data_IF_354026342572
#
_entry.id   IF_354026342572
#
_cell.length_a   1.000
_cell.length_b   1.000
_cell.length_c   1.000
_cell.angle_alpha   90.00
_cell.angle_beta   90.00
_cell.angle_gamma   90.00
#
_symmetry.space_group_name_H-M   'P 1'
#
loop_
_entity.id
_entity.type
_entity.pdbx_description
1 polymer ?
#
# COMPACT_ATOMS: atom_id res chain seq x y z
N UNK A 1 46.48 0.34 -12.67
CA UNK A 1 45.41 0.49 -12.99
C UNK A 1 44.43 -0.26 -13.49
N UNK A 2 43.44 -0.45 -12.96
CA UNK A 2 42.80 -1.64 -13.13
C UNK A 2 41.16 -0.92 -13.24
N UNK A 3 40.88 -0.80 -14.85
CA UNK A 3 39.41 -0.49 -14.88
C UNK A 3 38.66 -1.64 -14.31
N UNK A 4 37.62 -1.37 -13.38
CA UNK A 4 36.65 -2.19 -13.11
C UNK A 4 35.37 -2.03 -14.35
N UNK A 5 35.02 -3.13 -14.70
CA UNK A 5 33.97 -2.67 -15.63
C UNK A 5 33.02 -2.98 -14.65
N UNK A 6 31.45 -2.29 -14.56
CA UNK A 6 30.84 -2.48 -13.55
C UNK A 6 29.67 -3.00 -14.94
N UNK A 7 29.49 -3.95 -14.89
CA UNK A 7 28.33 -4.36 -15.59
C UNK A 7 26.96 -4.11 -15.30
N UNK A 8 26.14 -3.29 -15.97
CA UNK A 8 24.45 -2.78 -15.63
C UNK A 8 24.16 -4.40 -15.36
N UNK A 9 23.76 -5.29 -14.00
CA UNK A 9 22.66 -5.64 -13.63
C UNK A 9 21.25 -5.31 -13.04
N UNK A 10 21.21 -4.06 -14.30
CA UNK A 10 19.73 -3.94 -14.13
C UNK A 10 18.78 -4.16 -15.09
N UNK A 11 17.39 -5.06 -14.84
CA UNK A 11 16.48 -5.80 -15.53
C UNK A 11 15.95 -4.33 -15.96
N UNK A 12 16.12 -3.30 -17.28
CA UNK A 12 15.13 -2.71 -17.86
C UNK A 12 13.50 -2.64 -17.50
N UNK A 13 12.94 -2.46 -16.52
CA UNK A 13 11.95 -2.54 -16.32
C UNK A 13 11.17 -1.71 -17.40
N UNK A 14 10.70 -2.82 -18.36
CA UNK A 14 9.45 -1.92 -19.43
C UNK A 14 8.98 -1.23 -18.73
N UNK A 15 9.01 0.49 -19.25
CA UNK A 15 8.25 1.29 -18.60
C UNK A 15 6.98 1.13 -19.42
N UNK A 16 5.60 1.10 -18.73
CA UNK A 16 4.29 1.36 -19.68
C UNK A 16 3.65 2.54 -19.37
N UNK A 17 2.68 3.08 -20.29
CA UNK A 17 1.89 4.59 -19.78
C UNK A 17 1.24 4.30 -18.55
N UNK A 18 1.62 5.56 -17.37
CA UNK A 18 0.63 5.47 -16.15
C UNK A 18 -1.10 5.08 -16.45
N UNK A 19 -1.37 6.26 -17.46
CA UNK A 19 -2.74 5.90 -18.03
C UNK A 19 -3.59 4.71 -18.67
N UNK A 20 -2.62 4.13 -19.43
CA UNK A 20 -3.30 2.84 -19.29
C UNK A 20 -3.28 1.99 -18.33
N UNK A 21 -2.50 1.77 -17.12
CA UNK A 21 -2.35 1.36 -15.65
C UNK A 21 -4.13 1.58 -15.08
N UNK A 22 -4.09 3.28 -15.28
CA UNK A 22 -5.28 3.96 -14.46
C UNK A 22 -6.06 3.48 -15.16
N UNK A 23 -6.65 3.53 -16.41
CA UNK A 23 -7.62 3.02 -17.31
C UNK A 23 -8.07 1.46 -16.74
N UNK A 24 -7.22 0.81 -16.91
CA UNK A 24 -7.21 -0.70 -16.30
C UNK A 24 -8.10 -0.84 -14.72
N UNK A 25 -7.28 -0.41 -14.05
CA UNK A 25 -7.58 0.01 -12.67
C UNK A 25 -8.69 0.46 -12.72
N UNK A 26 -9.23 1.54 -13.24
CA UNK A 26 -10.94 1.88 -13.32
C UNK A 26 -11.48 1.02 -14.29
N UNK A 27 -10.97 0.58 -14.89
CA UNK A 27 -12.39 -0.82 -15.50
C UNK A 27 -12.66 -1.91 -14.64
N UNK A 28 -11.93 -2.51 -13.99
CA UNK A 28 -11.32 -3.39 -12.80
C UNK A 28 -12.43 -3.16 -11.62
N UNK A 29 -12.44 -1.38 -11.11
CA UNK A 29 -13.01 -1.38 -9.91
C UNK A 29 -14.77 -1.20 -10.59
N UNK A 30 -14.36 -0.91 -11.68
CA UNK A 30 -16.33 -0.68 -12.15
C UNK A 30 -16.56 -1.75 -12.74
N UNK A 31 -16.04 -3.01 -12.63
CA UNK A 31 -16.53 -4.26 -12.94
C UNK A 31 -16.28 -5.05 -11.47
N UNK A 32 -15.99 -4.94 -10.25
CA UNK A 32 -16.58 -5.02 -8.99
C UNK A 32 -17.65 -4.62 -8.71
N UNK A 33 -17.69 -3.35 -8.83
CA UNK A 33 -18.74 -2.85 -8.41
C UNK A 33 -20.16 -2.91 -9.24
N UNK A 34 -20.17 -3.33 -10.47
CA UNK A 34 -21.22 -4.17 -10.97
C UNK A 34 -21.57 -5.64 -10.40
N UNK A 35 -20.44 -6.56 -9.90
CA UNK A 35 -20.43 -7.64 -9.90
C UNK A 35 -21.20 -7.71 -8.06
N UNK A 36 -20.45 -6.72 -7.40
CA UNK A 36 -20.48 -6.78 -5.55
C UNK A 36 -21.43 -5.82 -5.40
N UNK A 37 -22.45 -6.33 -4.01
CA UNK A 37 -23.95 -5.15 -4.27
C UNK A 37 -23.29 -4.51 -3.27
N UNK A 38 -22.01 -4.45 -2.51
CA UNK A 38 -21.62 -3.92 -1.40
C UNK A 38 -20.38 -3.46 -1.33
N UNK A 39 -20.13 -2.11 -1.39
CA UNK A 39 -18.94 -1.34 -0.67
C UNK A 39 -17.67 -2.02 -0.22
N UNK A 40 -18.23 -2.81 0.53
CA UNK A 40 -17.56 -3.16 1.90
C UNK A 40 -16.87 -4.63 0.93
N UNK A 41 -17.53 -5.24 -0.04
CA UNK A 41 -17.09 -6.59 -0.67
C UNK A 41 -16.01 -6.23 -1.55
N UNK A 42 -16.25 -4.99 -1.84
CA UNK A 42 -15.34 -4.01 -3.34
C UNK A 42 -14.09 -4.19 -2.49
N UNK A 43 -13.74 -3.64 -1.03
CA UNK A 43 -12.73 -3.41 -0.45
C UNK A 43 -12.29 -4.61 -0.21
N UNK A 44 -12.75 -5.27 0.11
CA UNK A 44 -12.52 -6.77 0.65
C UNK A 44 -11.57 -7.45 -0.63
N UNK A 45 -12.26 -7.24 -1.17
CA UNK A 45 -11.78 -8.11 -2.59
C UNK A 45 -10.43 -6.84 -3.55
N UNK A 46 -10.64 -5.75 -3.34
CA UNK A 46 -9.53 -4.98 -3.86
C UNK A 46 -7.73 -5.30 -3.01
N UNK A 47 -8.40 -4.88 -1.71
CA UNK A 47 -7.45 -5.39 -0.50
C UNK A 47 -6.98 -6.96 -1.01
N UNK A 48 -7.72 -8.13 -1.21
CA UNK A 48 -6.97 -9.11 -1.28
C UNK A 48 -6.31 -9.21 -2.14
N UNK A 49 -6.93 -8.59 -3.57
CA UNK A 49 -6.20 -8.54 -4.69
C UNK A 49 -4.96 -8.36 -4.95
N UNK A 50 -4.85 -6.48 -4.33
CA UNK A 50 -3.35 -5.95 -3.52
C UNK A 50 -2.22 -6.77 -2.91
N UNK A 51 -2.89 -7.45 -1.95
CA UNK A 51 -1.72 -8.11 -1.03
C UNK A 51 -1.37 -9.63 -1.89
N UNK A 52 -1.91 -10.13 -3.10
CA UNK A 52 -1.45 -11.27 -3.57
C UNK A 52 -0.36 -10.47 -4.61
N UNK A 53 -0.41 -9.18 -5.28
CA UNK A 53 0.18 -8.40 -6.05
C UNK A 53 1.61 -8.08 -4.71
N UNK A 54 1.17 -7.69 -3.87
CA UNK A 54 2.56 -7.21 -2.75
C UNK A 54 3.32 -7.83 -2.34
N UNK A 55 3.13 -9.79 -2.61
CA UNK A 55 3.96 -10.61 -1.86
C UNK A 55 4.71 -10.90 -3.67
N UNK A 56 4.35 -11.00 -4.59
CA UNK A 56 5.41 -10.64 -6.07
C UNK A 56 5.87 -9.59 -6.04
N UNK A 57 5.46 -8.63 -5.89
CA UNK A 57 6.61 -7.47 -5.88
C UNK A 57 7.44 -7.11 -4.90
N UNK A 58 7.61 -8.07 -3.37
CA UNK A 58 8.50 -7.91 -3.01
C UNK A 58 9.52 -8.54 -3.10
N UNK A 59 9.18 -9.83 -3.88
CA UNK A 59 10.85 -10.24 -4.64
C UNK A 59 11.46 -9.45 -5.89
N UNK A 60 10.40 -8.85 -6.39
CA UNK A 60 10.85 -8.13 -7.64
C UNK A 60 11.97 -6.79 -7.00
N UNK A 61 11.22 -6.12 -5.62
CA UNK A 61 11.77 -5.15 -5.13
C UNK A 61 13.20 -5.30 -4.57
N UNK A 62 13.42 -6.69 -3.67
CA UNK A 62 14.83 -7.06 -2.87
C UNK A 62 15.71 -7.55 -4.10
N UNK A 63 14.97 -7.72 -5.06
CA UNK A 63 16.12 -7.95 -6.32
C UNK A 63 16.76 -7.20 -6.90
N UNK A 64 15.95 -6.06 -7.22
CA UNK A 64 16.24 -4.79 -7.98
C UNK A 64 17.18 -4.05 -6.96
N UNK A 65 17.16 -4.12 -5.49
CA UNK A 65 17.34 -3.54 -4.73
C UNK A 65 18.22 -4.05 -3.54
N UNK A 66 19.56 -4.36 -3.87
CA UNK A 66 20.49 -5.25 -2.74
C UNK A 66 20.15 -4.61 -1.67
N UNK A 67 20.66 -3.22 -1.31
CA UNK A 67 20.66 -2.82 -0.34
C UNK A 67 19.73 -3.20 0.79
N UNK A 68 18.26 -3.46 0.30
CA UNK A 68 17.42 -3.78 1.18
C UNK A 68 17.70 -5.16 1.85
N UNK A 69 18.40 -5.67 2.95
CA UNK A 69 18.68 -6.62 3.17
C UNK A 69 18.16 -7.23 4.16
N UNK A 70 17.71 -6.59 5.08
CA UNK A 70 16.68 -6.39 6.13
C UNK A 70 16.03 -5.52 7.09
N UNK A 71 15.10 -4.83 6.57
CA UNK A 71 14.66 -3.53 7.43
C UNK A 71 14.50 -3.88 8.74
N UNK A 72 14.93 -3.55 9.67
CA UNK A 72 14.38 -3.94 11.33
C UNK A 72 14.03 -2.60 11.85
N UNK A 73 14.54 -1.50 11.58
CA UNK A 73 13.21 -0.35 11.62
C UNK A 73 12.66 -0.21 11.14
N UNK A 74 11.35 0.70 11.17
CA UNK A 74 10.34 0.94 11.05
C UNK A 74 10.22 2.27 10.17
N UNK A 75 11.50 3.16 10.70
CA UNK A 75 11.75 4.01 10.38
C UNK A 75 11.96 3.97 8.51
N UNK A 76 13.57 2.85 8.58
CA UNK A 76 13.77 2.99 7.22
C UNK A 76 13.14 1.69 6.55
N UNK A 77 11.86 0.83 6.71
CA UNK A 77 11.05 0.73 6.07
C UNK A 77 9.92 1.65 5.86
N UNK A 78 9.44 2.55 6.27
CA UNK A 78 8.83 3.80 5.74
C UNK A 78 9.15 4.40 4.93
N UNK A 79 10.78 4.97 4.33
CA UNK A 79 12.00 5.10 3.48
C UNK A 79 11.39 4.72 2.48
N UNK A 80 11.92 3.47 2.76
CA UNK A 80 12.34 2.38 1.78
C UNK A 80 10.69 2.33 0.51
N UNK A 81 9.58 2.44 1.36
CA UNK A 81 7.89 2.26 1.35
C UNK A 81 7.71 3.77 0.18
N UNK A 82 8.23 4.91 0.67
CA UNK A 82 7.96 5.89 0.36
C UNK A 82 8.62 6.90 -0.77
N UNK A 83 10.40 6.60 -1.08
CA UNK A 83 10.57 6.63 -1.54
C UNK A 83 11.00 5.96 -2.85
N UNK A 84 11.57 4.37 -2.79
CA UNK A 84 11.94 3.76 -3.36
C UNK A 84 10.54 3.15 -4.14
N UNK A 85 9.77 1.78 -3.34
CA UNK A 85 9.14 1.10 -3.89
C UNK A 85 7.28 2.04 -4.63
N UNK A 86 7.40 2.74 -4.32
CA UNK A 86 6.26 3.30 -4.67
C UNK A 86 6.88 4.27 -5.95
N UNK A 87 7.68 5.04 -5.93
CA UNK A 87 8.80 5.34 -7.27
C UNK A 87 8.71 4.11 -8.17
N UNK A 88 9.40 2.94 -7.96
CA UNK A 88 9.53 1.85 -8.62
C UNK A 88 8.06 1.29 -9.53
N UNK A 89 7.58 0.90 -8.39
CA UNK A 89 6.08 0.62 -8.96
C UNK A 89 5.40 1.59 -9.50
N UNK A 90 5.08 2.61 -9.21
CA UNK A 90 3.57 3.39 -9.68
C UNK A 90 4.26 4.85 -10.21
N UNK A 91 5.60 4.90 -10.21
CA UNK A 91 6.81 6.55 -10.30
C UNK A 91 6.22 7.48 -9.71
N UNK A 92 5.19 7.53 -8.20
CA UNK A 92 5.46 8.35 -7.51
C UNK A 92 5.88 8.38 -6.02
N UNK A 93 6.23 9.62 -5.63
CA UNK A 93 6.54 8.99 -4.10
C UNK A 93 5.81 9.33 -2.90
N UNK A 94 5.63 8.97 -1.83
CA UNK A 94 5.42 9.57 -0.48
C UNK A 94 5.53 10.38 0.46
N UNK A 95 5.44 11.36 1.08
CA UNK A 95 5.53 11.27 2.46
C UNK A 95 5.62 10.91 3.85
N UNK A 96 6.28 10.52 4.88
CA UNK A 96 6.00 9.90 5.82
C UNK A 96 5.88 11.22 6.98
N UNK A 97 4.70 10.78 7.66
CA UNK A 97 4.56 11.50 8.82
C UNK A 97 3.73 10.89 9.92
N UNK A 98 2.96 11.70 10.34
CA UNK A 98 2.16 11.36 11.53
C UNK A 98 2.46 10.18 12.28
N UNK A 99 3.55 10.19 12.75
CA UNK A 99 4.74 9.02 13.70
C UNK A 99 3.53 9.15 15.10
N UNK A 100 3.47 7.89 15.32
CA UNK A 100 2.77 7.64 16.62
C UNK A 100 4.53 7.20 17.75
N UNK A 101 3.50 8.36 19.62
CA UNK A 101 4.82 7.66 20.33
C UNK A 101 5.69 6.57 20.44
N UNK A 102 5.00 5.47 20.06
CA UNK A 102 5.71 4.36 20.52
C UNK A 102 6.87 4.05 18.88
N UNK A 103 6.61 4.52 17.84
CA UNK A 103 7.59 4.18 16.75
C UNK A 103 6.67 3.01 15.89
N UNK A 104 5.78 2.64 16.13
CA UNK A 104 5.52 1.53 15.11
C UNK A 104 3.83 1.48 14.49
N UNK A 105 3.70 3.03 14.27
CA UNK A 105 2.83 3.98 13.27
C UNK A 105 3.04 4.84 12.71
N UNK A 106 2.94 4.71 11.35
CA UNK A 106 2.94 6.19 10.54
C UNK A 106 2.38 5.93 9.39
N UNK A 107 2.06 7.48 8.67
CA UNK A 107 1.01 8.06 7.34
C UNK A 107 2.10 7.60 6.09
N UNK A 108 2.03 7.49 5.41
CA UNK A 108 2.30 7.51 3.71
C UNK A 108 0.83 8.51 2.76
N UNK A 109 1.76 9.82 2.73
CA UNK A 109 0.97 10.50 2.05
C UNK A 109 1.14 11.22 0.53
N UNK A 110 0.37 10.24 -0.22
CA UNK A 110 0.54 10.85 -1.74
C UNK A 110 -0.23 12.04 -1.97
N UNK A 111 0.93 12.86 -2.80
CA UNK A 111 0.26 14.22 -2.96
C UNK A 111 -0.86 14.12 -4.27
N UNK A 112 0.16 13.07 -5.15
CA UNK A 112 -0.65 12.39 -6.48
C UNK A 112 -0.24 11.31 -6.28
N UNK A 113 -2.12 10.78 -6.52
CA UNK A 113 -2.64 9.50 -6.75
C UNK A 113 -2.87 8.71 -8.17
N UNK A 114 -1.72 8.41 -9.00
CA UNK A 114 -1.87 8.21 -9.97
C UNK A 114 -3.16 6.86 -10.69
N UNK A 115 -3.68 6.42 -9.48
CA UNK A 115 -4.79 5.84 -9.56
C UNK A 115 -5.81 6.34 -9.81
N UNK A 116 -6.49 7.52 -9.33
CA UNK A 116 -7.76 8.35 -9.35
C UNK A 116 -7.65 9.46 -10.09
N UNK A 117 -6.59 9.64 -11.10
CA UNK A 117 -6.40 10.56 -12.18
C UNK A 117 -7.50 11.10 -12.86
N UNK A 118 -8.22 10.44 -13.07
CA UNK A 118 -9.77 10.20 -13.90
C UNK A 118 -10.71 10.08 -13.15
N UNK A 119 -10.87 10.15 -12.05
CA UNK A 119 -11.88 8.89 -11.13
C UNK A 119 -12.73 9.87 -10.41
N UNK A 120 -13.79 10.33 -10.38
CA UNK A 120 -14.80 11.21 -9.96
C UNK A 120 -15.77 10.03 -8.92
N UNK A 121 -15.72 9.81 -7.97
CA UNK A 121 -16.26 9.26 -6.72
C UNK A 121 -17.50 9.81 -7.06
N UNK A 122 -18.91 9.17 -7.29
CA UNK A 122 -20.32 9.52 -7.30
C UNK A 122 -20.58 9.89 -5.58
N UNK A 123 -21.50 10.87 -5.07
CA UNK A 123 -21.29 11.39 -3.75
C UNK A 123 -22.39 10.23 -2.90
N UNK A 124 -22.80 9.71 -3.33
CA UNK A 124 -23.52 8.41 -2.65
C UNK A 124 -22.63 7.35 -2.45
N UNK A 125 -21.23 7.13 -3.19
CA UNK A 125 -20.32 6.69 -2.72
C UNK A 125 -19.48 7.19 -1.81
N UNK A 126 -19.42 8.87 -1.80
CA UNK A 126 -18.62 9.45 -1.39
C UNK A 126 -18.61 10.26 0.17
N UNK A 127 -20.15 9.85 0.34
CA UNK A 127 -20.56 10.78 2.22
C UNK A 127 -20.20 10.06 3.13
N UNK A 128 -19.13 10.16 4.17
CA UNK A 128 -19.16 11.72 5.01
C UNK A 128 -17.47 11.74 5.01
N UNK A 129 -17.16 13.17 4.31
CA UNK A 129 -16.24 13.84 4.40
C UNK A 129 -16.40 15.32 5.22
N UNK A 130 -17.59 15.74 5.94
CA UNK A 130 -17.93 17.08 6.07
C UNK A 130 -18.15 16.87 7.69
N UNK A 131 -17.57 16.34 8.62
CA UNK A 131 -17.93 16.75 9.94
C UNK A 131 -16.86 16.06 10.89
N UNK A 132 -16.23 16.91 11.03
CA UNK A 132 -15.28 17.27 12.67
C UNK A 132 -13.94 16.60 13.25
N UNK A 133 -12.89 16.54 13.50
CA UNK A 133 -11.58 16.22 13.70
C UNK A 133 -11.54 15.11 14.07
N UNK A 134 -10.99 13.77 13.28
CA UNK A 134 -10.44 12.92 14.39
C UNK A 134 -8.93 12.85 14.80
N UNK A 135 -9.14 13.69 16.15
CA UNK A 135 -8.19 13.86 17.40
C UNK A 135 -9.52 13.59 18.73
N UNK A 136 -9.83 12.73 19.06
CA UNK A 136 -9.97 12.60 20.37
C UNK A 136 -9.93 11.30 20.70
N UNK A 137 -8.98 10.35 21.59
CA UNK A 137 -8.97 9.59 22.22
C UNK A 137 -10.60 9.35 22.75
N UNK A 138 -10.64 7.56 22.63
CA UNK A 138 -10.56 6.83 23.69
C UNK A 138 -10.51 5.54 23.31
N UNK A 139 -10.02 4.42 24.01
CA UNK A 139 -10.64 2.90 24.33
C UNK A 139 -11.92 2.32 23.70
N UNK A 140 -11.35 0.91 23.23
CA UNK A 140 -11.63 -0.11 23.20
C UNK A 140 -13.43 -0.25 23.28
N UNK A 141 -14.21 0.46 21.59
CA UNK A 141 -15.76 0.62 21.98
C UNK A 141 -16.26 -0.45 20.54
N UNK A 142 -16.94 -1.70 20.27
CA UNK A 142 -17.04 -2.69 19.53
C UNK A 142 -18.13 -1.49 18.39
N UNK A 143 -17.84 -1.42 17.17
CA UNK A 143 -19.10 -0.80 16.21
C UNK A 143 -19.00 0.77 16.07
N UNK A 144 -17.74 1.13 15.57
CA UNK A 144 -18.17 2.66 14.54
C UNK A 144 -17.74 1.59 13.16
N UNK A 145 -18.55 1.15 12.30
CA UNK A 145 -18.91 0.60 11.25
C UNK A 145 -18.56 1.63 9.62
N UNK A 146 -16.95 1.76 9.87
CA UNK A 146 -16.33 2.46 8.36
C UNK A 146 -16.53 1.48 7.38
N UNK A 147 -17.70 0.38 7.38
CA UNK A 147 -17.70 -0.53 6.40
C UNK A 147 -18.52 0.12 5.15
N UNK A 148 -19.13 1.39 4.62
CA UNK A 148 -19.89 2.03 4.23
C UNK A 148 -19.73 2.43 2.82
N UNK A 149 -18.23 2.72 2.72
CA UNK A 149 -17.55 3.38 2.07
C UNK A 149 -16.94 2.48 0.85
N UNK A 150 -16.76 3.27 -0.31
CA UNK A 150 -15.92 2.59 -0.84
C UNK A 150 -14.40 3.22 -1.39
N UNK A 151 -13.61 2.54 -1.02
CA UNK A 151 -12.15 3.22 -0.44
C UNK A 151 -11.20 3.01 -2.35
N UNK A 152 -11.08 3.66 -3.48
CA UNK A 152 -11.03 3.56 -4.36
C UNK A 152 -9.21 2.99 -4.68
N UNK A 153 -8.53 3.33 -3.73
CA UNK A 153 -6.95 3.22 -3.91
C UNK A 153 -6.95 1.99 -2.67
N UNK A 154 -8.16 1.07 -1.95
CA UNK A 154 -7.79 0.04 -1.29
C UNK A 154 -6.58 -0.82 -1.91
N UNK A 155 -6.63 -1.13 -3.19
CA UNK A 155 -5.70 -2.23 -3.55
C UNK A 155 -4.05 -1.74 -2.89
N UNK A 156 -3.59 -0.50 -2.67
CA UNK A 156 -2.44 -0.14 -2.31
C UNK A 156 -2.75 -0.41 -0.93
N UNK A 157 -2.96 -0.42 -0.12
CA UNK A 157 -3.13 -1.42 1.51
C UNK A 157 -3.30 -2.49 1.44
N UNK A 158 -3.68 -3.09 0.49
CA UNK A 158 -3.22 -4.63 0.26
C UNK A 158 -1.76 -4.83 -0.37
N UNK A 159 -1.58 -4.40 -1.09
CA UNK A 159 -0.01 -4.50 -1.60
C UNK A 159 0.81 -4.03 -0.75
N UNK A 160 0.74 -3.34 -0.03
CA UNK A 160 1.58 -2.77 1.20
C UNK A 160 2.03 -3.85 2.32
N UNK A 161 0.91 -4.56 2.35
CA UNK A 161 0.74 -5.64 3.55
C UNK A 161 1.44 -6.66 3.30
N UNK A 162 0.42 -7.14 1.92
CA UNK A 162 1.06 -8.64 1.22
C UNK A 162 3.07 -8.13 0.91
N UNK A 163 3.70 -6.66 0.45
CA UNK A 163 4.85 -6.52 0.29
C UNK A 163 5.80 -7.29 1.54
N UNK A 164 5.02 -6.46 2.95
CA UNK A 164 6.10 -6.41 4.19
C UNK A 164 5.55 -8.05 4.49
N UNK A 165 4.44 -8.32 4.32
CA UNK A 165 4.55 -9.91 5.15
C UNK A 165 5.32 -10.86 4.65
N UNK A 166 6.01 -10.29 3.10
CA UNK A 166 6.84 -11.12 2.70
C UNK A 166 8.53 -11.18 2.85
N UNK A 167 8.94 -9.12 3.51
CA UNK A 167 9.50 -9.21 4.51
C UNK A 167 9.70 -9.70 5.60
N UNK A 168 8.70 -10.48 6.47
CA UNK A 168 8.59 -11.19 7.52
C UNK A 168 7.71 -9.46 8.12
N UNK A 169 7.38 -8.67 7.96
CA UNK A 169 6.16 -8.14 9.06
C UNK A 169 4.68 -8.35 8.72
N UNK A 170 4.01 -8.71 9.83
CA UNK A 170 2.65 -7.95 9.96
C UNK A 170 2.86 -7.24 10.33
N UNK A 171 1.62 -6.20 9.28
CA UNK A 171 1.23 -5.01 9.23
C UNK A 171 -0.03 -4.44 9.03
N UNK A 172 -0.56 -3.78 10.05
CA UNK A 172 -2.11 -3.30 9.36
C UNK A 172 -2.30 -2.25 8.71
N UNK A 173 -2.62 -1.89 7.22
CA UNK A 173 -2.94 -0.90 6.47
C UNK A 173 -4.35 -0.20 6.64
N UNK A 174 -4.54 1.16 6.57
CA UNK A 174 -5.74 1.91 6.37
C UNK A 174 -5.56 3.18 5.75
N UNK A 175 -6.88 3.35 4.60
CA UNK A 175 -7.09 4.53 3.97
C UNK A 175 -7.45 5.68 5.10
N UNK A 176 -6.48 6.90 5.46
CA UNK A 176 -7.34 7.60 6.38
C UNK A 176 -7.70 9.03 6.06
N UNK A 177 -7.80 9.01 4.83
CA UNK A 177 -8.21 9.98 3.67
C UNK A 177 -7.91 9.38 2.82
N UNK A 178 -8.87 9.96 1.83
CA UNK A 178 -9.10 10.03 0.11
C UNK A 178 -9.47 11.11 -0.31
N UNK A 179 -8.50 11.49 -1.04
CA UNK A 179 -9.32 12.61 -1.99
C UNK A 179 -9.38 12.75 -3.80
N UNK A 180 -9.65 13.87 -4.58
CA UNK A 180 -9.74 13.20 -5.75
C UNK A 180 -8.60 13.04 -6.32
N UNK A 181 -7.42 13.67 -5.82
CA UNK A 181 -5.40 13.15 -5.90
C UNK A 181 -4.81 12.59 -5.18
N UNK A 182 -5.48 12.78 -3.84
CA UNK A 182 -4.00 12.61 -2.85
C UNK A 182 -4.99 11.20 -2.42
N UNK A 183 -3.68 10.79 -1.22
CA UNK A 183 -4.34 9.32 -0.67
C UNK A 183 -3.25 9.54 0.89
N UNK A 184 -3.94 9.54 1.98
CA UNK A 184 -3.68 8.85 2.90
C UNK A 184 -3.41 7.77 3.53
N UNK A 185 -2.80 6.87 3.35
CA UNK A 185 -2.61 5.82 4.01
C UNK A 185 -1.60 5.63 5.36
N UNK A 186 -2.25 4.92 6.48
CA UNK A 186 -1.87 4.93 7.77
C UNK A 186 -1.43 3.01 8.10
N UNK A 187 -0.43 3.15 7.89
CA UNK A 187 0.01 1.80 8.40
C UNK A 187 0.72 1.64 10.09
N UNK A 188 0.38 0.61 10.61
CA UNK A 188 0.57 0.05 11.74
C UNK A 188 1.33 -1.15 11.83
N UNK A 189 2.50 -1.52 12.39
CA UNK A 189 3.16 -2.36 12.88
C UNK A 189 2.56 -3.81 13.92
N UNK A 190 2.47 -4.67 13.50
CA UNK A 190 2.06 -5.56 14.76
C UNK A 190 3.19 -6.35 14.92
N UNK A 191 3.99 -7.21 14.15
CA UNK A 191 4.56 -7.76 14.68
C UNK A 191 5.81 -8.20 13.45
N UNK A 192 6.97 -9.12 13.92
CA UNK A 192 7.76 -9.85 13.00
C UNK A 192 7.34 -11.45 12.89
N UNK A 193 7.48 -11.72 11.67
CA UNK A 193 6.81 -13.10 11.57
C UNK A 193 8.06 -13.89 11.62
N UNK A 194 7.91 -15.15 12.00
CA UNK A 194 8.81 -16.30 12.41
C UNK A 194 9.12 -16.96 11.06
N UNK A 195 10.18 -17.41 10.62
CA UNK A 195 10.37 -18.12 9.54
C UNK A 195 10.08 -19.71 10.02
N UNK A 196 9.45 -20.98 9.97
CA UNK A 196 9.06 -21.75 10.61
C UNK A 196 10.14 -22.56 9.49
N UNK A 197 10.91 -23.25 10.20
CA UNK A 197 11.50 -24.23 9.58
C UNK A 197 11.32 -25.98 9.68
N UNK A 198 10.50 -26.17 8.40
CA UNK A 198 9.91 -26.99 8.84
C UNK A 198 11.09 -28.59 9.23
N UNK A 199 10.09 -29.30 10.19
CA UNK A 199 10.93 -30.12 10.82
C UNK A 199 11.63 -31.11 9.59
N UNK A 200 13.19 -30.95 9.58
CA UNK A 200 13.88 -31.39 8.74
C UNK A 200 14.17 -33.26 9.67
N UNK A 201 13.44 -34.06 8.18
CA UNK A 201 13.68 -35.67 8.63
C UNK A 201 15.01 -35.83 9.40
N UNK A 202 15.74 -35.95 10.26
CA UNK A 202 16.94 -36.82 10.62
C UNK A 202 16.70 -38.18 9.60
#
# INVERSE_FOLDING_TARGET
>A
MSKQTKFPMGIDSKKISGELFTLTYGALVAELLRDLESPLAVNRQLDKMGYNIGLRLADDLLAKNSQIHRCTDMHQVADVLAKVALRSYLGVTAQVSNWNARNDEFSLILESNPLAEFVEVPPELAQDLRQEPCAMIVNDSPGRDDSHYHKYSQILCGAIRGALEMMHMEVQTFIVQEHSQSVEIRVKFIRILQESVPPGDD
#
